data_IF_474416550582
#
_entry.id   IF_474416550582
#
_cell.length_a   1.000
_cell.length_b   1.000
_cell.length_c   1.000
_cell.angle_alpha   90.00
_cell.angle_beta   90.00
_cell.angle_gamma   90.00
#
_symmetry.space_group_name_H-M   'P 1'
#
loop_
_entity.id
_entity.type
_entity.pdbx_description
1 polymer ?
#
# COMPACT_ATOMS: atom_id res chain seq x y z
N UNK A 1 -3.69 -6.16 40.96
CA UNK A 1 -2.71 -6.71 40.13
C UNK A 1 -2.20 -8.27 40.52
N UNK A 2 -2.81 -9.32 39.55
CA UNK A 2 -1.79 -10.98 40.28
C UNK A 2 -0.82 -10.91 39.46
N UNK A 3 0.46 -10.90 40.38
CA UNK A 3 1.73 -11.12 39.88
C UNK A 3 1.99 -12.44 39.23
N UNK A 4 1.73 -13.13 39.81
CA UNK A 4 1.47 -14.31 39.86
C UNK A 4 1.04 -14.71 37.79
N UNK A 5 -0.09 -14.34 37.77
CA UNK A 5 -0.62 -14.50 36.70
C UNK A 5 0.01 -12.98 35.24
N UNK A 6 0.14 -12.49 36.01
CA UNK A 6 1.23 -11.47 35.12
C UNK A 6 2.73 -12.45 34.55
N UNK A 7 3.35 -12.99 35.53
CA UNK A 7 4.38 -14.15 35.28
C UNK A 7 4.46 -15.13 34.28
N UNK A 8 3.37 -15.89 34.64
CA UNK A 8 3.03 -16.71 33.55
C UNK A 8 2.71 -16.21 32.22
N UNK A 9 1.74 -15.14 32.29
CA UNK A 9 1.67 -14.42 30.97
C UNK A 9 3.27 -13.99 30.04
N UNK A 10 4.06 -13.41 30.79
CA UNK A 10 5.22 -12.95 30.13
C UNK A 10 6.17 -14.35 29.57
N UNK A 11 5.47 -15.68 30.38
CA UNK A 11 6.80 -16.45 30.44
C UNK A 11 5.71 -17.36 28.93
N UNK A 12 4.64 -17.54 28.81
CA UNK A 12 3.87 -17.68 27.27
C UNK A 12 4.08 -16.72 26.52
N UNK A 13 4.43 -15.83 26.52
CA UNK A 13 4.81 -15.08 25.64
C UNK A 13 5.91 -15.05 24.72
N UNK A 14 6.86 -14.85 25.92
CA UNK A 14 8.13 -15.65 25.72
C UNK A 14 8.60 -16.50 25.00
N UNK A 15 8.07 -18.02 25.53
CA UNK A 15 7.93 -19.19 24.44
C UNK A 15 7.41 -18.73 22.89
N UNK A 16 6.02 -18.11 22.45
CA UNK A 16 6.30 -17.73 21.18
C UNK A 16 7.15 -17.10 20.69
N UNK A 17 7.63 -16.28 21.37
CA UNK A 17 9.04 -15.67 20.72
C UNK A 17 10.38 -16.24 20.23
N UNK A 18 10.35 -17.08 21.41
CA UNK A 18 11.42 -18.21 21.13
C UNK A 18 11.42 -19.05 20.05
N UNK A 19 10.03 -19.37 19.85
CA UNK A 19 9.75 -20.11 18.53
C UNK A 19 9.74 -19.81 17.11
N UNK A 20 9.27 -18.38 17.18
CA UNK A 20 9.25 -17.26 16.32
C UNK A 20 10.42 -16.65 15.81
N UNK A 21 11.41 -16.35 16.78
CA UNK A 21 12.95 -16.01 16.64
C UNK A 21 13.70 -16.38 15.39
N UNK A 22 13.91 -15.97 14.56
CA UNK A 22 14.64 -15.99 13.27
C UNK A 22 13.97 -16.80 11.86
N UNK A 23 12.47 -16.73 12.29
CA UNK A 23 11.64 -17.17 11.27
C UNK A 23 10.71 -16.20 11.06
N UNK A 24 10.49 -14.94 11.90
CA UNK A 24 9.96 -13.63 11.64
C UNK A 24 10.76 -12.47 12.28
N UNK A 25 10.52 -11.47 11.08
CA UNK A 25 11.41 -9.83 12.01
C UNK A 25 10.44 -9.49 12.46
N UNK A 26 9.36 -9.51 12.11
CA UNK A 26 7.90 -8.87 13.33
C UNK A 26 7.19 -9.79 14.11
N UNK A 27 6.92 -9.31 15.50
CA UNK A 27 6.44 -10.00 16.42
C UNK A 27 4.88 -9.00 17.25
N UNK A 28 4.04 -9.35 16.85
CA UNK A 28 2.77 -8.92 17.59
C UNK A 28 2.47 -9.09 18.78
N UNK A 29 2.57 -8.95 20.29
CA UNK A 29 2.13 -9.19 21.20
C UNK A 29 1.06 -8.78 22.43
N UNK A 30 -0.05 -8.07 21.09
CA UNK A 30 -1.30 -7.71 21.39
C UNK A 30 -1.22 -6.70 22.19
N UNK A 31 -2.08 -6.93 23.45
CA UNK A 31 -2.31 -5.16 24.12
C UNK A 31 -3.67 -4.67 23.56
N UNK A 32 -4.18 -5.12 22.34
CA UNK A 32 -5.88 -4.73 22.31
C UNK A 32 -6.35 -5.25 23.66
N UNK A 33 -7.72 -4.05 23.65
CA UNK A 33 -8.66 -4.11 24.45
C UNK A 33 -8.40 -4.53 25.94
N UNK A 34 -6.86 -4.79 26.80
CA UNK A 34 -6.40 -4.86 27.84
C UNK A 34 -7.27 -4.63 28.86
N UNK A 35 -7.76 -2.99 28.40
CA UNK A 35 -8.64 -2.67 30.16
C UNK A 35 -10.21 -2.57 29.66
N UNK A 36 -10.49 -3.38 28.75
CA UNK A 36 -11.98 -3.43 28.26
C UNK A 36 -12.54 -4.32 29.54
N UNK A 37 -12.39 -5.61 29.71
CA UNK A 37 -12.66 -6.66 31.14
C UNK A 37 -12.52 -5.93 32.56
N UNK A 38 -11.56 -5.20 32.81
CA UNK A 38 -11.24 -4.64 34.06
C UNK A 38 -11.61 -3.75 34.70
N UNK A 39 -12.78 -2.89 34.07
CA UNK A 39 -13.01 -1.55 34.44
C UNK A 39 -14.67 -1.72 33.87
N UNK A 40 -15.87 -2.92 33.42
CA UNK A 40 -17.21 -2.44 33.39
C UNK A 40 -17.28 -1.25 31.98
N UNK A 41 -16.43 -1.69 30.80
CA UNK A 41 -16.58 -0.36 30.11
C UNK A 41 -16.00 0.84 29.92
N UNK A 42 -15.39 1.01 31.25
CA UNK A 42 -14.58 2.42 31.32
C UNK A 42 -13.22 2.42 31.02
N UNK A 43 -12.60 1.14 30.78
CA UNK A 43 -11.44 1.04 30.10
C UNK A 43 -9.89 1.76 30.55
N UNK A 44 -9.18 2.47 29.93
CA UNK A 44 -8.41 3.20 29.83
C UNK A 44 -8.26 4.25 30.96
N UNK A 45 -9.70 5.08 30.71
CA UNK A 45 -9.54 6.21 31.89
C UNK A 45 -9.36 5.32 33.55
N UNK A 46 -10.24 4.48 33.46
CA UNK A 46 -10.53 3.88 34.59
C UNK A 46 -8.73 3.32 35.47
N UNK A 47 -7.93 2.65 34.66
CA UNK A 47 -6.66 2.57 34.70
C UNK A 47 -5.70 3.76 35.07
N UNK A 48 -6.49 4.96 34.39
CA UNK A 48 -5.14 6.34 34.87
C UNK A 48 -5.94 6.29 36.01
N UNK A 49 -7.02 6.72 36.18
CA UNK A 49 -7.79 7.23 37.41
C UNK A 49 -7.14 6.21 38.75
N UNK A 50 -7.40 4.94 38.68
CA UNK A 50 -6.65 4.14 39.41
C UNK A 50 -5.09 4.05 40.11
N UNK A 51 -4.41 5.04 39.08
CA UNK A 51 -2.92 4.67 38.80
C UNK A 51 -2.16 3.77 38.39
N UNK A 52 -3.13 2.83 37.28
CA UNK A 52 -2.46 1.55 36.97
C UNK A 52 -2.07 1.34 35.85
N UNK A 53 -2.48 2.63 34.79
CA UNK A 53 -1.93 3.08 33.48
C UNK A 53 -0.27 2.92 33.49
N UNK A 54 0.31 3.47 34.23
CA UNK A 54 1.75 3.59 34.67
C UNK A 54 2.52 1.73 34.52
N UNK A 55 1.86 0.96 35.27
CA UNK A 55 1.91 -0.68 35.31
C UNK A 55 1.74 -1.18 34.17
N UNK A 56 0.23 -0.43 33.01
CA UNK A 56 0.57 -1.40 31.87
C UNK A 56 1.54 -0.82 30.52
N UNK A 57 1.80 0.86 31.23
CA UNK A 57 3.02 0.80 30.42
C UNK A 57 4.38 -0.11 30.22
N UNK A 58 4.96 -0.34 31.40
CA UNK A 58 5.85 -1.30 31.99
C UNK A 58 5.86 -2.45 32.02
N UNK A 59 4.79 -3.26 31.54
CA UNK A 59 4.25 -4.39 30.83
C UNK A 59 4.49 -4.45 29.62
N UNK A 60 3.83 -3.57 28.87
CA UNK A 60 4.02 -3.17 27.22
C UNK A 60 5.58 -2.84 26.66
N UNK A 61 6.11 -1.88 27.79
CA UNK A 61 7.90 -2.44 27.40
C UNK A 61 8.62 -3.39 28.07
N UNK A 62 8.07 -4.21 28.85
CA UNK A 62 9.04 -5.57 28.99
C UNK A 62 8.64 -6.56 27.72
N UNK A 63 7.42 -6.21 27.29
CA UNK A 63 7.27 -7.37 26.56
C UNK A 63 8.29 -6.74 24.83
N UNK A 64 8.36 -5.23 24.46
CA UNK A 64 8.73 -5.04 23.37
C UNK A 64 10.73 -5.54 23.56
N UNK A 65 11.13 -5.01 25.20
CA UNK A 65 11.99 -5.57 25.23
C UNK A 65 12.40 -7.21 25.46
N UNK A 66 11.97 -7.39 25.49
CA UNK A 66 11.58 -9.42 25.33
C UNK A 66 11.97 -9.38 23.98
N UNK A 67 11.17 -8.76 23.16
CA UNK A 67 11.03 -9.39 21.68
C UNK A 67 12.38 -8.44 20.78
N UNK A 68 12.83 -7.34 21.49
CA UNK A 68 14.17 -7.06 20.78
C UNK A 68 15.07 -8.41 21.19
N UNK A 69 15.51 -8.45 22.72
CA UNK A 69 16.08 -9.30 23.35
C UNK A 69 16.36 -11.04 22.33
N UNK A 70 15.76 -11.13 21.45
CA UNK A 70 15.54 -12.73 20.34
C UNK A 70 15.77 -11.89 19.34
N UNK A 71 15.92 -10.79 19.03
CA UNK A 71 16.22 -9.50 17.55
C UNK A 71 14.67 -9.83 16.31
N UNK A 72 13.50 -9.43 17.65
CA UNK A 72 12.59 -9.31 16.96
C UNK A 72 12.04 -8.01 17.26
N UNK A 73 11.71 -7.15 15.43
CA UNK A 73 10.56 -6.45 16.02
C UNK A 73 9.49 -6.11 16.71
N UNK A 74 9.21 -5.42 17.84
CA UNK A 74 8.02 -5.72 18.76
C UNK A 74 7.07 -4.80 18.27
N UNK A 75 5.87 -5.18 17.97
CA UNK A 75 4.78 -4.35 17.34
C UNK A 75 3.82 -4.72 18.59
N UNK A 76 2.58 -4.23 18.57
CA UNK A 76 1.32 -4.00 19.72
C UNK A 76 0.23 -3.20 18.87
N UNK A 77 -0.86 -3.38 19.07
CA UNK A 77 -2.31 -2.68 18.65
C UNK A 77 -2.23 -1.33 19.52
N UNK A 78 -3.08 -0.16 19.22
CA UNK A 78 -3.21 1.14 19.72
C UNK A 78 -3.20 1.20 20.69
N UNK A 79 -4.23 0.49 21.61
CA UNK A 79 -5.69 0.84 22.88
C UNK A 79 -5.21 2.12 23.39
N UNK A 80 -3.68 1.26 24.09
CA UNK A 80 -3.34 1.73 24.88
C UNK A 80 -1.92 2.59 25.04
N UNK A 81 -1.61 2.92 24.25
CA UNK A 81 -0.64 3.59 23.92
C UNK A 81 -1.02 4.62 23.91
N UNK A 82 -0.06 6.12 24.64
CA UNK A 82 -0.70 7.85 24.94
C UNK A 82 -2.01 8.11 24.74
N UNK A 83 -2.95 6.86 25.85
CA UNK A 83 -4.20 7.51 25.62
C UNK A 83 -4.85 8.93 26.10
N UNK A 84 -5.44 9.37 25.05
CA UNK A 84 -5.97 10.75 25.04
C UNK A 84 -5.12 11.79 24.67
N UNK A 85 -3.91 11.37 23.55
CA UNK A 85 -3.16 12.27 23.47
C UNK A 85 -2.15 12.95 24.56
N UNK A 86 -1.92 12.05 25.14
CA UNK A 86 -1.21 12.43 26.95
C UNK A 86 0.22 11.44 26.92
N UNK A 87 1.08 12.76 27.70
CA UNK A 87 2.29 11.99 27.97
C UNK A 87 2.31 11.58 29.35
N UNK A 88 1.54 10.84 29.42
CA UNK A 88 1.17 10.65 31.06
C UNK A 88 2.52 9.71 32.16
N UNK A 89 2.66 8.72 30.46
CA UNK A 89 4.05 7.47 30.93
C UNK A 89 4.64 7.47 29.40
N UNK A 90 6.11 6.40 29.46
CA UNK A 90 6.75 6.76 28.47
C UNK A 90 6.42 5.53 27.76
N UNK A 91 6.44 5.23 27.00
CA UNK A 91 6.16 3.78 25.76
C UNK A 91 7.68 3.83 25.12
N UNK A 92 7.81 2.31 24.55
CA UNK A 92 8.78 2.15 23.64
C UNK A 92 8.82 2.45 22.21
N UNK A 93 9.77 3.36 22.10
CA UNK A 93 9.76 4.25 20.67
C UNK A 93 9.82 3.23 19.35
N UNK A 94 10.79 2.02 20.06
CA UNK A 94 10.86 1.16 18.98
C UNK A 94 9.60 -0.02 18.49
N UNK A 95 8.58 0.19 19.15
CA UNK A 95 7.18 -0.61 18.81
C UNK A 95 6.69 0.08 17.67
N UNK A 96 6.48 -0.62 16.93
CA UNK A 96 5.85 -0.78 15.80
C UNK A 96 3.87 -0.33 15.75
N UNK A 97 3.34 0.68 15.84
CA UNK A 97 1.60 0.85 16.42
C UNK A 97 0.93 -0.20 15.07
N UNK A 98 0.48 -1.57 15.63
CA UNK A 98 -1.11 -2.01 15.01
C UNK A 98 -2.12 -1.27 15.43
N UNK A 99 -2.49 -0.03 13.79
CA UNK A 99 -3.41 0.76 14.39
C UNK A 99 -4.67 0.43 13.70
N UNK A 100 -5.29 -0.04 14.54
CA UNK A 100 -6.96 -0.72 14.21
C UNK A 100 -8.10 0.02 14.25
N UNK A 101 -8.02 0.95 15.52
CA UNK A 101 -9.29 1.55 16.10
C UNK A 101 -9.02 3.50 16.34
N UNK A 102 -9.68 4.15 15.93
CA UNK A 102 -9.80 5.51 16.64
C UNK A 102 -10.04 5.44 17.94
N UNK A 103 -10.71 4.34 18.85
CA UNK A 103 -11.37 4.67 19.53
C UNK A 103 -13.40 4.36 18.88
N UNK A 104 -13.79 3.74 20.03
CA UNK A 104 -15.61 3.73 19.88
C UNK A 104 -16.04 4.18 20.77
N UNK A 105 -17.82 4.01 21.38
CA UNK A 105 -17.77 4.61 22.53
C UNK A 105 -17.21 4.66 23.75
N UNK A 106 -16.70 6.06 24.62
CA UNK A 106 -16.19 6.12 25.25
C UNK A 106 -14.84 5.89 25.36
N UNK A 107 -14.02 5.66 23.94
CA UNK A 107 -12.76 5.35 24.23
C UNK A 107 -11.99 6.76 23.32
N UNK A 108 -11.15 7.16 24.12
CA UNK A 108 -10.13 8.31 23.52
C UNK A 108 -8.84 8.10 23.02
N UNK A 109 -8.40 6.63 21.91
CA UNK A 109 -7.29 6.36 21.69
C UNK A 109 -6.88 7.36 21.05
N UNK A 110 -5.21 7.26 21.46
CA UNK A 110 -4.27 8.45 20.62
C UNK A 110 -4.65 8.76 19.10
N UNK A 111 -4.49 9.58 18.77
CA UNK A 111 -4.61 9.91 17.62
C UNK A 111 -3.25 9.45 16.67
N UNK A 112 -3.44 8.99 15.34
CA UNK A 112 -1.95 8.66 14.60
C UNK A 112 -1.55 9.86 14.58
N UNK A 113 -1.47 11.20 14.42
CA UNK A 113 -1.13 12.05 14.23
C UNK A 113 -0.33 12.35 15.28
N UNK A 114 -0.66 12.08 16.61
CA UNK A 114 -0.27 12.25 17.98
C UNK A 114 0.97 11.23 18.30
N UNK A 115 0.68 9.93 17.91
CA UNK A 115 2.20 8.91 18.03
C UNK A 115 2.84 9.45 17.02
N UNK A 116 2.64 9.47 15.50
CA UNK A 116 3.98 10.01 14.60
C UNK A 116 4.54 10.83 15.04
N UNK A 117 3.88 11.69 15.66
CA UNK A 117 5.26 13.15 16.46
C UNK A 117 6.01 12.44 17.36
N UNK A 118 5.11 11.35 17.79
CA UNK A 118 6.00 10.49 19.01
C UNK A 118 7.02 9.58 18.17
N UNK A 119 7.32 9.71 16.80
CA UNK A 119 8.35 8.69 16.16
C UNK A 119 7.84 7.48 15.52
N UNK A 120 6.56 6.98 16.06
CA UNK A 120 6.42 5.81 15.89
C UNK A 120 6.22 5.75 14.44
N UNK A 121 6.36 4.26 14.37
CA UNK A 121 5.49 3.76 12.77
C UNK A 121 4.63 2.92 12.66
N UNK A 122 3.34 2.72 11.83
CA UNK A 122 2.40 1.76 11.73
C UNK A 122 2.28 0.97 10.45
N UNK A 123 1.81 -0.01 11.04
CA UNK A 123 0.61 -1.32 10.53
C UNK A 123 -0.37 -0.70 10.21
N UNK A 124 -0.88 -0.81 9.28
CA UNK A 124 -2.39 -0.41 9.10
C UNK A 124 -3.06 -1.77 9.53
N UNK A 125 -3.80 -1.72 10.43
CA UNK A 125 -5.32 -3.03 10.20
C UNK A 125 -6.44 -2.31 10.86
N UNK A 126 -6.51 -1.50 9.84
CA UNK A 126 -7.92 -0.68 9.63
C UNK A 126 -9.06 -1.76 10.01
N UNK A 127 -9.88 -1.10 11.20
CA UNK A 127 -10.55 -2.03 11.78
C UNK A 127 -12.15 -2.18 10.74
N UNK A 128 -12.46 -1.14 9.93
CA UNK A 128 -13.46 -1.03 8.96
C UNK A 128 -13.08 -2.41 8.40
N UNK A 129 -11.82 -2.77 7.75
CA UNK A 129 -11.97 -3.63 6.83
C UNK A 129 -12.29 -5.18 7.16
N UNK A 130 -12.02 -5.42 8.71
CA UNK A 130 -11.94 -7.00 9.27
C UNK A 130 -13.48 -7.63 8.87
N UNK A 131 -12.97 -9.01 9.06
CA UNK A 131 -13.97 -9.86 9.05
C UNK A 131 -14.49 -10.63 9.68
N UNK A 132 -15.77 -10.61 10.67
CA UNK A 132 -15.66 -12.02 11.68
C UNK A 132 -16.25 -13.13 10.89
N UNK A 133 -15.79 -14.57 10.72
CA UNK A 133 -16.23 -15.36 10.38
C UNK A 133 -17.89 -15.97 10.85
N UNK A 134 -18.24 -15.90 9.60
CA UNK A 134 -19.78 -16.19 9.59
C UNK A 134 -20.84 -15.69 10.35
N UNK A 135 -19.88 -13.88 10.28
CA UNK A 135 -21.12 -12.42 10.36
C UNK A 135 -21.85 -12.35 9.50
N UNK A 136 -22.95 -11.76 9.68
CA UNK A 136 -24.22 -11.50 8.67
C UNK A 136 -24.74 -10.23 8.63
N UNK A 137 -25.21 -9.25 7.99
CA UNK A 137 -25.61 -8.25 7.79
C UNK A 137 -26.09 -7.64 9.24
N UNK A 138 -27.46 -8.67 10.04
CA UNK A 138 -28.18 -8.29 10.30
C UNK A 138 -27.31 -8.54 12.14
N UNK A 139 -26.36 -8.50 12.38
CA UNK A 139 -25.52 -9.64 13.34
C UNK A 139 -24.65 -7.39 13.74
N UNK A 140 -24.44 -6.75 12.36
CA UNK A 140 -23.92 -5.45 13.09
C UNK A 140 -22.51 -5.46 11.90
N UNK A 141 -22.02 -5.05 12.04
CA UNK A 141 -20.06 -4.48 11.55
C UNK A 141 -19.68 -6.42 11.59
N UNK A 142 -18.39 -5.97 10.65
CA UNK A 142 -17.76 -7.24 10.34
C UNK A 142 -18.08 -8.48 9.59
N UNK A 143 -18.68 -8.00 8.61
CA UNK A 143 -19.53 -9.42 7.54
C UNK A 143 -18.92 -9.00 6.15
N UNK A 144 -18.76 -10.28 5.27
CA UNK A 144 -17.87 -10.28 4.07
C UNK A 144 -18.35 -9.34 3.32
N UNK A 145 -19.34 -8.84 2.93
CA UNK A 145 -19.66 -7.60 1.74
C UNK A 145 -19.58 -6.19 2.40
N UNK A 146 -19.40 -5.94 3.72
CA UNK A 146 -18.90 -4.56 3.88
C UNK A 146 -17.43 -4.37 4.02
N UNK A 147 -16.68 -5.88 4.59
CA UNK A 147 -14.89 -5.62 4.31
C UNK A 147 -14.56 -5.62 3.57
N UNK A 148 -14.92 -6.13 2.15
CA UNK A 148 -14.97 -5.95 0.77
C UNK A 148 -15.05 -4.68 0.43
N UNK A 149 -16.36 -4.16 0.51
CA UNK A 149 -16.83 -2.35 0.13
C UNK A 149 -15.91 -1.71 1.21
N UNK A 150 -15.39 -1.72 2.08
CA UNK A 150 -14.75 -0.91 3.17
C UNK A 150 -12.78 -0.63 2.77
N UNK A 151 -12.60 -2.77 2.05
CA UNK A 151 -11.52 -2.68 1.40
C UNK A 151 -10.94 -1.71 0.52
N UNK A 152 -12.12 -1.79 -0.81
CA UNK A 152 -12.03 -1.15 -1.78
C UNK A 152 -11.86 0.34 -1.67
N UNK A 153 -12.65 0.87 -0.72
CA UNK A 153 -13.12 2.39 -0.65
C UNK A 153 -11.88 3.10 0.20
N UNK A 154 -11.38 2.35 0.96
CA UNK A 154 -10.49 2.37 2.43
C UNK A 154 -8.39 2.77 1.60
N UNK A 155 -8.16 3.49 1.32
CA UNK A 155 -6.69 3.75 1.00
C UNK A 155 -5.92 3.28 2.65
N UNK A 156 -4.68 2.45 2.27
CA UNK A 156 -4.21 1.99 2.60
C UNK A 156 -3.34 2.04 3.85
N UNK A 157 -3.08 3.92 3.12
CA UNK A 157 -2.36 4.03 4.22
C UNK A 157 -3.41 5.70 5.09
N UNK A 158 -4.30 5.23 4.61
CA UNK A 158 -5.78 5.95 5.93
C UNK A 158 -6.30 4.89 7.21
N UNK A 159 -5.17 5.26 7.97
CA UNK A 159 -5.05 4.70 9.12
C UNK A 159 -6.99 4.76 9.98
N UNK A 160 -7.08 4.36 11.27
CA UNK A 160 -8.62 4.17 11.47
C UNK A 160 -9.25 5.48 12.16
N UNK A 161 -8.46 6.47 11.41
CA UNK A 161 -8.74 8.12 11.99
C UNK A 161 -9.35 8.51 10.41
N UNK A 162 -10.82 9.09 10.85
CA UNK A 162 -11.45 10.21 9.81
C UNK A 162 -10.74 11.82 10.27
N UNK A 163 -10.06 12.13 10.97
CA UNK A 163 -9.49 12.88 11.63
C UNK A 163 -8.59 14.02 10.38
N UNK A 164 -8.20 13.11 9.89
CA UNK A 164 -7.14 13.80 8.73
C UNK A 164 -6.77 12.85 7.77
N UNK A 165 -7.50 12.67 6.87
CA UNK A 165 -7.42 11.48 6.00
C UNK A 165 -6.15 11.84 5.24
N UNK A 166 -5.88 13.40 4.53
CA UNK A 166 -5.00 13.99 3.70
C UNK A 166 -3.65 13.93 4.51
N UNK A 167 -3.05 13.21 5.66
CA UNK A 167 -1.59 13.71 6.11
C UNK A 167 -1.16 12.41 5.82
N UNK A 168 0.04 12.32 5.36
CA UNK A 168 1.02 10.97 4.93
C UNK A 168 1.37 10.64 6.68
N UNK A 169 1.03 9.38 6.97
CA UNK A 169 1.49 9.28 8.00
C UNK A 169 3.11 7.62 7.86
N UNK A 170 3.51 7.64 8.78
CA UNK A 170 4.35 6.89 8.44
C UNK A 170 4.06 5.32 8.56
N UNK A 171 3.32 4.73 7.70
CA UNK A 171 2.54 3.54 7.55
C UNK A 171 3.82 2.67 6.62
N UNK A 172 4.17 1.33 7.03
CA UNK A 172 5.30 1.00 6.86
C UNK A 172 4.38 -0.43 6.03
N UNK A 173 3.07 -0.61 6.08
CA UNK A 173 2.39 -1.89 5.26
C UNK A 173 1.19 -2.10 5.95
N UNK A 174 0.08 -2.80 5.69
CA UNK A 174 -0.98 -2.96 6.21
C UNK A 174 -1.39 -4.55 6.45
N UNK A 175 -2.24 -4.74 7.40
CA UNK A 175 -2.57 -5.84 7.83
C UNK A 175 -4.50 -6.16 7.77
N UNK A 176 -4.71 -6.93 7.15
CA UNK A 176 -6.16 -7.66 7.41
C UNK A 176 -6.70 -8.75 8.34
N UNK A 177 -7.43 -8.70 9.12
CA UNK A 177 -8.08 -9.06 10.65
C UNK A 177 -8.87 -9.81 10.27
N UNK A 178 -8.89 -11.24 10.28
CA UNK A 178 -10.38 -12.12 10.22
C UNK A 178 -10.42 -13.15 11.38
N UNK A 179 -11.33 -12.41 12.39
CA UNK A 179 -12.04 -12.63 13.79
C UNK A 179 -12.31 -13.91 13.79
N UNK A 180 -12.60 -15.23 14.65
CA UNK A 180 -13.34 -16.44 15.01
C UNK A 180 -14.02 -16.22 16.09
N UNK A 181 -14.65 -14.93 16.43
CA UNK A 181 -15.22 -14.46 17.87
C UNK A 181 -16.01 -15.34 18.00
N UNK A 182 -17.14 -16.24 17.15
CA UNK A 182 -18.18 -17.15 17.28
C UNK A 182 -17.70 -18.66 16.46
N UNK A 183 -16.67 -19.14 17.60
CA UNK A 183 -16.39 -20.48 16.97
C UNK A 183 -17.23 -21.44 16.61
N UNK A 184 -18.19 -21.59 16.63
CA UNK A 184 -19.33 -22.68 15.91
C UNK A 184 -19.86 -21.85 14.85
N UNK A 185 -19.57 -21.12 14.20
CA UNK A 185 -20.41 -20.44 13.44
C UNK A 185 -19.94 -20.53 11.85
N UNK A 186 -20.59 -21.08 10.71
CA UNK A 186 -20.46 -21.80 9.54
C UNK A 186 -19.93 -20.67 8.96
N UNK A 187 -19.28 -20.67 8.27
CA UNK A 187 -18.45 -19.77 7.17
C UNK A 187 -18.14 -20.87 6.09
N UNK A 188 -17.77 -20.08 4.85
CA UNK A 188 -17.00 -20.35 3.63
C UNK A 188 -15.75 -19.63 3.55
N UNK A 189 -14.83 -21.14 3.09
CA UNK A 189 -13.19 -20.92 2.79
C UNK A 189 -13.27 -20.09 1.47
N UNK A 190 -14.08 -20.09 0.85
CA UNK A 190 -13.97 -19.03 -0.59
C UNK A 190 -14.18 -17.64 -0.21
N UNK A 191 -15.03 -17.31 1.33
CA UNK A 191 -15.31 -15.67 1.22
C UNK A 191 -14.23 -15.65 1.82
N UNK A 192 -13.07 -16.18 2.35
CA UNK A 192 -11.27 -15.83 2.93
C UNK A 192 -10.79 -15.24 2.18
N UNK A 193 -10.83 -16.18 0.98
CA UNK A 193 -9.71 -15.96 -0.29
C UNK A 193 -10.53 -15.08 -1.24
N UNK A 194 -11.57 -14.76 -1.22
CA UNK A 194 -12.53 -13.51 -1.71
C UNK A 194 -11.88 -12.35 -1.23
N UNK A 195 -11.89 -12.05 0.44
CA UNK A 195 -11.55 -10.59 0.84
C UNK A 195 -9.95 -10.81 0.71
N UNK A 196 -9.22 -12.16 1.15
CA UNK A 196 -7.47 -11.79 0.52
C UNK A 196 -7.19 -11.67 -0.30
N UNK A 197 -8.03 -12.06 -1.28
CA UNK A 197 -7.77 -11.64 -2.93
C UNK A 197 -7.52 -10.07 -3.06
N UNK A 198 -8.98 -9.60 -2.77
CA UNK A 198 -9.13 -7.91 -2.82
C UNK A 198 -8.55 -6.82 -2.17
N UNK A 199 -8.29 -7.77 -0.59
CA UNK A 199 -7.11 -7.08 -0.19
C UNK A 199 -5.81 -7.00 -0.44
N UNK A 200 -5.12 -8.18 -1.36
CA UNK A 200 -4.13 -8.26 -1.59
C UNK A 200 -3.85 -7.11 -3.03
N UNK A 201 -5.01 -6.99 -3.84
CA UNK A 201 -4.69 -6.27 -5.51
C UNK A 201 -4.99 -5.00 -5.05
N UNK A 202 -5.38 -4.86 -3.55
CA UNK A 202 -5.83 -3.29 -3.54
C UNK A 202 -4.15 -2.57 -2.87
N UNK A 203 -3.61 -3.60 -2.04
CA UNK A 203 -2.56 -3.35 -1.78
C UNK A 203 -1.30 -3.30 -2.16
N UNK A 204 -1.34 -3.95 -3.44
CA UNK A 204 -0.18 -3.88 -4.49
C UNK A 204 -0.45 -2.59 -5.01
N UNK A 205 -1.25 -2.39 -5.79
CA UNK A 205 -1.19 -0.76 -5.64
C UNK A 205 -1.06 0.52 -5.30
N UNK A 206 -1.30 0.56 -4.38
CA UNK A 206 -0.81 1.49 -2.75
C UNK A 206 0.26 1.75 -2.63
N UNK A 207 0.40 0.14 -2.09
CA UNK A 207 2.55 0.63 -1.81
C UNK A 207 3.12 0.69 -2.66
N UNK A 208 3.12 0.88 -4.36
CA UNK A 208 4.04 0.39 -5.21
C UNK A 208 4.97 1.20 -5.37
N UNK A 209 5.97 1.56 -5.35
CA UNK A 209 6.78 2.22 -5.47
C UNK A 209 6.32 3.72 -6.65
N UNK A 210 6.29 5.07 -6.98
CA UNK A 210 5.98 5.40 -7.70
C UNK A 210 7.04 5.55 -9.24
N UNK A 211 6.91 4.39 -10.30
CA UNK A 211 7.61 4.54 -11.72
C UNK A 211 7.19 5.35 -12.96
N UNK A 212 6.70 6.64 -12.14
CA UNK A 212 6.12 7.53 -13.71
C UNK A 212 7.76 7.87 -14.07
N UNK A 213 9.01 8.72 -13.00
CA UNK A 213 9.88 9.08 -13.49
C UNK A 213 11.48 7.72 -14.06
N UNK A 214 10.50 6.60 -13.91
CA UNK A 214 11.37 5.46 -14.39
C UNK A 214 11.26 5.82 -16.15
N UNK A 215 9.68 5.34 -16.10
CA UNK A 215 8.46 5.75 -17.77
C UNK A 215 9.07 6.33 -18.30
N UNK A 216 9.32 7.88 -18.25
CA UNK A 216 9.54 9.27 -18.44
C UNK A 216 10.86 8.88 -19.00
N UNK A 217 11.99 8.28 -18.29
CA UNK A 217 13.63 7.96 -18.19
C UNK A 217 13.56 6.82 -19.73
N UNK A 218 12.66 5.78 -19.30
CA UNK A 218 12.64 4.71 -20.44
C UNK A 218 12.41 4.86 -22.05
N UNK A 219 11.41 5.98 -21.79
CA UNK A 219 10.99 6.83 -22.94
C UNK A 219 11.82 7.22 -23.98
N UNK A 220 12.64 7.85 -23.15
CA UNK A 220 14.27 8.77 -24.11
C UNK A 220 14.97 7.88 -24.26
N UNK A 221 15.21 6.80 -24.16
CA UNK A 221 16.07 5.80 -24.54
C UNK A 221 15.64 6.09 -26.40
N UNK A 222 16.88 5.91 -27.01
CA UNK A 222 16.89 6.09 -29.11
C UNK A 222 16.52 4.32 -28.75
N UNK A 223 15.47 4.70 -29.81
CA UNK A 223 14.52 3.17 -30.15
C UNK A 223 15.81 2.49 -31.58
N UNK A 224 16.80 2.98 -32.17
CA UNK A 224 17.74 2.69 -32.67
C UNK A 224 19.14 2.73 -32.26
N UNK A 225 19.77 2.31 -31.55
CA UNK A 225 21.22 1.97 -31.07
C UNK A 225 22.44 1.77 -31.84
N UNK A 226 22.17 1.48 -32.84
CA UNK A 226 23.04 1.30 -34.26
C UNK A 226 24.06 2.64 -34.06
N UNK A 227 25.43 2.12 -34.28
CA UNK A 227 26.46 3.10 -34.53
C UNK A 227 26.73 3.82 -32.78
N UNK A 228 25.94 3.37 -32.04
CA UNK A 228 26.98 2.92 -30.46
C UNK A 228 27.57 2.49 -30.20
N UNK A 229 28.71 2.84 -29.55
CA UNK A 229 30.04 1.96 -28.98
C UNK A 229 29.66 0.92 -27.78
N UNK A 230 29.84 -0.60 -28.27
CA UNK A 230 29.55 -1.65 -27.60
C UNK A 230 29.65 -1.25 -25.91
N UNK A 231 30.79 -0.70 -25.71
CA UNK A 231 30.99 -0.42 -24.36
C UNK A 231 29.74 0.33 -23.75
N UNK A 232 29.38 2.00 -24.21
CA UNK A 232 27.92 2.41 -23.86
C UNK A 232 26.87 1.48 -23.68
N UNK A 233 26.70 0.98 -24.97
CA UNK A 233 25.46 0.05 -24.71
C UNK A 233 25.39 -1.00 -23.53
N UNK A 234 26.54 -1.42 -23.38
CA UNK A 234 26.77 -2.53 -21.99
C UNK A 234 26.39 -1.78 -21.14
N UNK A 235 26.95 -0.66 -20.76
CA UNK A 235 26.62 0.29 -19.63
C UNK A 235 24.69 0.67 -19.71
N UNK A 236 24.41 0.41 -20.47
CA UNK A 236 23.15 0.99 -20.62
C UNK A 236 22.37 -0.23 -20.11
N UNK A 237 22.67 -1.16 -20.65
CA UNK A 237 21.87 -2.42 -20.69
C UNK A 237 22.20 -3.17 -19.21
N UNK A 238 23.01 -3.20 -19.28
CA UNK A 238 23.11 -3.05 -17.47
C UNK A 238 22.56 -2.42 -16.46
N UNK A 239 22.18 -0.94 -16.34
CA UNK A 239 21.08 0.03 -15.84
C UNK A 239 20.09 -0.54 -16.41
N UNK A 240 19.47 -1.38 -17.52
CA UNK A 240 18.32 -1.99 -17.78
C UNK A 240 18.17 -2.94 -17.23
N UNK A 241 18.70 -3.33 -17.11
CA UNK A 241 19.08 -5.04 -16.25
C UNK A 241 18.76 -5.17 -14.51
N UNK A 242 19.28 -4.34 -14.28
CA UNK A 242 19.35 -3.63 -13.04
C UNK A 242 17.75 -2.91 -12.36
N UNK A 243 17.38 -2.97 -13.30
CA UNK A 243 15.75 -2.29 -12.66
C UNK A 243 14.70 -3.37 -11.95
N UNK A 244 14.24 -3.10 -10.95
CA UNK A 244 13.28 -3.71 -10.07
C UNK A 244 12.35 -2.90 -10.11
N UNK A 245 11.01 -3.84 -10.53
CA UNK A 245 9.50 -3.07 -10.98
C UNK A 245 8.92 -3.84 -9.94
N UNK A 246 9.06 -4.15 -8.77
CA UNK A 246 8.09 -5.39 -7.73
C UNK A 246 8.59 -4.27 -6.53
N UNK A 247 9.41 -2.75 -6.29
CA UNK A 247 9.73 -2.00 -5.22
C UNK A 247 8.17 -1.78 -4.53
N UNK A 248 8.03 -1.26 -3.51
CA UNK A 248 7.67 -0.79 -2.84
C UNK A 248 7.08 0.87 -2.39
N UNK A 249 6.46 1.42 -1.92
CA UNK A 249 6.58 2.61 -1.43
C UNK A 249 7.89 3.30 -0.66
N UNK A 250 8.04 2.57 0.25
CA UNK A 250 9.19 2.64 0.98
C UNK A 250 10.30 2.39 0.71
N UNK A 251 10.61 1.88 -0.90
CA UNK A 251 11.52 1.82 -1.05
C UNK A 251 11.71 2.78 -2.28
N UNK A 252 11.06 3.79 -2.41
CA UNK A 252 10.97 4.77 -3.44
C UNK A 252 12.78 5.50 -4.10
N UNK A 253 13.68 5.91 -2.30
CA UNK A 253 14.68 5.86 -2.85
C UNK A 253 15.86 5.34 -3.74
N UNK A 254 15.16 4.15 -3.69
CA UNK A 254 16.29 2.51 -4.15
C UNK A 254 15.59 2.67 -5.90
N UNK A 255 14.52 3.39 -6.32
CA UNK A 255 13.72 3.01 -7.43
C UNK A 255 14.40 4.26 -8.48
N UNK A 256 14.71 5.69 -7.15
CA UNK A 256 15.09 7.21 -7.37
C UNK A 256 16.31 7.10 -8.14
N UNK A 257 17.34 6.40 -7.18
CA UNK A 257 18.48 5.81 -7.75
C UNK A 257 19.08 5.16 -8.73
N UNK A 258 18.22 3.80 -8.45
CA UNK A 258 18.05 3.32 -10.32
C UNK A 258 17.70 3.87 -11.22
N UNK A 259 16.90 4.74 -11.51
CA UNK A 259 16.64 5.96 -12.58
C UNK A 259 17.49 6.95 -12.68
N UNK A 260 18.46 7.47 -11.93
CA UNK A 260 19.57 7.77 -12.02
C UNK A 260 20.77 7.40 -12.67
N UNK A 261 21.07 6.00 -12.34
CA UNK A 261 21.83 5.25 -13.22
C UNK A 261 21.52 5.01 -14.48
N UNK A 262 20.10 4.48 -15.21
CA UNK A 262 19.62 4.55 -16.44
C UNK A 262 19.84 5.62 -17.15
N UNK A 263 19.50 6.88 -16.13
CA UNK A 263 19.35 8.49 -17.34
C UNK A 263 21.14 8.23 -17.27
N UNK A 264 22.30 8.55 -16.37
CA UNK A 264 23.55 8.62 -16.46
C UNK A 264 23.92 7.53 -18.02
N UNK A 265 23.53 6.56 -17.95
CA UNK A 265 23.92 5.33 -19.01
C UNK A 265 22.96 5.69 -20.55
N UNK A 266 22.34 5.89 -20.47
CA UNK A 266 21.37 7.05 -21.53
C UNK A 266 22.32 8.24 -21.96
N UNK A 267 22.73 8.89 -21.30
CA UNK A 267 23.53 10.05 -21.61
C UNK A 267 24.89 9.92 -21.92
N UNK A 268 25.16 8.94 -21.32
CA UNK A 268 27.14 8.44 -21.54
C UNK A 268 26.77 7.32 -22.50
N UNK A 269 25.61 7.44 -23.85
CA UNK A 269 26.07 6.60 -25.29
C UNK A 269 26.86 7.58 -26.04
N UNK A 270 27.91 6.87 -26.37
CA UNK A 270 28.60 7.33 -27.09
C UNK A 270 28.75 6.79 -28.56
N UNK A 271 29.13 7.54 -29.82
CA UNK A 271 29.26 7.02 -31.04
C UNK A 271 30.37 5.66 -31.09
N UNK A 272 30.35 5.06 -31.87
CA UNK A 272 31.46 4.05 -32.19
C UNK A 272 32.74 4.37 -32.69
N UNK A 273 33.86 4.18 -32.36
CA UNK A 273 34.96 4.83 -33.04
C UNK A 273 34.94 4.12 -34.57
N UNK A 274 34.71 5.38 -35.53
CA UNK A 274 34.39 5.11 -36.97
C UNK A 274 36.19 4.85 -36.87
N UNK A 275 37.22 3.86 -37.70
CA UNK A 275 37.93 4.02 -38.19
C UNK A 275 38.23 5.00 -39.42
N UNK A 276 39.37 5.46 -38.83
CA UNK A 276 39.40 6.84 -39.46
C UNK A 276 39.48 6.69 -41.29
N UNK A 277 39.29 6.74 -42.09
CA UNK A 277 39.17 6.99 -43.30
C UNK A 277 38.69 8.40 -43.27
N UNK A 278 39.61 9.87 -44.02
CA UNK A 278 38.94 10.48 -44.02
C UNK A 278 37.65 11.17 -44.89
N UNK A 279 36.68 11.71 -44.45
CA UNK A 279 35.55 12.21 -44.98
C UNK A 279 35.23 13.57 -45.13
N UNK A 280 35.20 13.81 -45.85
CA UNK A 280 34.71 15.99 -45.79
C UNK A 280 34.17 15.75 -44.53
N UNK A 281 34.47 17.50 -44.51
CA UNK A 281 33.59 18.03 -43.70
C UNK A 281 32.34 18.42 -43.92
N UNK A 282 31.69 18.40 -44.60
CA UNK A 282 30.19 18.43 -45.53
C UNK A 282 29.58 17.91 -45.43
N UNK A 283 29.51 16.68 -44.46
CA UNK A 283 28.49 15.20 -43.96
C UNK A 283 28.43 15.74 -42.81
N UNK A 284 28.61 16.44 -41.69
CA UNK A 284 28.13 16.67 -40.52
C UNK A 284 27.07 17.50 -40.51
N UNK A 285 26.56 18.00 -40.90
CA UNK A 285 25.06 19.18 -41.39
C UNK A 285 24.11 18.74 -41.52
N UNK A 286 23.85 17.22 -41.43
CA UNK A 286 22.83 16.41 -42.34
C UNK A 286 22.22 15.69 -40.81
N UNK A 287 22.93 15.81 -40.03
CA UNK A 287 22.24 14.93 -38.57
C UNK A 287 21.51 16.02 -37.49
N UNK A 288 20.45 16.38 -37.90
CA UNK A 288 19.13 16.85 -36.71
C UNK A 288 18.89 16.27 -35.79
N UNK A 289 19.18 16.06 -34.75
CA UNK A 289 18.98 15.34 -33.50
C UNK A 289 17.11 15.36 -33.90
N UNK A 290 16.38 14.43 -34.57
CA UNK A 290 15.05 14.03 -34.75
C UNK A 290 14.29 13.61 -32.98
N UNK A 291 14.56 14.49 -31.84
CA UNK A 291 13.84 14.31 -30.70
C UNK A 291 12.82 13.48 -30.93
N UNK A 292 12.80 12.51 -30.18
CA UNK A 292 11.02 12.28 -30.31
C UNK A 292 10.01 12.63 -29.28
N UNK A 293 9.12 13.28 -29.53
CA UNK A 293 7.65 13.89 -29.29
C UNK A 293 6.71 12.56 -28.66
N UNK A 294 6.55 12.83 -27.41
CA UNK A 294 6.11 12.05 -26.57
C UNK A 294 4.36 12.82 -26.71
N UNK A 295 3.63 12.03 -27.18
CA UNK A 295 1.94 12.67 -26.91
C UNK A 295 1.27 11.62 -26.53
N UNK A 296 -0.13 12.04 -25.62
CA UNK A 296 -1.48 11.67 -25.64
C UNK A 296 -3.02 11.25 -26.20
N UNK A 297 -2.92 10.16 -26.14
CA UNK A 297 -4.10 10.07 -27.44
C UNK A 297 -5.60 9.14 -26.60
N UNK A 298 -6.36 10.18 -26.45
CA UNK A 298 -7.45 9.44 -25.37
C UNK A 298 -8.40 8.56 -26.85
N UNK A 299 -8.52 7.00 -26.07
CA UNK A 299 -9.84 6.40 -26.95
C UNK A 299 -11.36 6.21 -25.82
N UNK A 300 -12.12 6.03 -26.37
CA UNK A 300 -13.31 5.93 -26.01
C UNK A 300 -13.37 4.23 -25.82
N UNK A 301 -13.43 4.03 -24.35
CA UNK A 301 -14.10 2.25 -24.17
C UNK A 301 -15.65 2.91 -23.92
N UNK A 302 -16.41 1.97 -24.94
CA UNK A 302 -17.79 2.27 -25.10
C UNK A 302 -18.56 1.25 -23.92
N UNK A 303 -19.82 1.68 -23.61
CA UNK A 303 -20.01 0.76 -22.48
C UNK A 303 -21.49 -0.24 -22.32
N UNK A 304 -21.07 -1.37 -22.00
CA UNK A 304 -21.78 -2.53 -22.39
C UNK A 304 -23.59 -1.78 -21.77
N UNK A 305 -24.31 -2.77 -22.22
CA UNK A 305 -25.85 -2.97 -22.20
C UNK A 305 -26.52 -4.21 -21.94
N UNK A 306 -26.91 -4.28 -21.27
CA UNK A 306 -27.62 -5.48 -20.24
C UNK A 306 -28.99 -5.28 -19.82
N UNK A 307 -29.58 -6.20 -21.04
CA UNK A 307 -31.16 -5.97 -20.57
C UNK A 307 -31.53 -7.26 -19.95
N UNK A 308 -32.17 -6.70 -19.02
CA UNK A 308 -33.19 -7.87 -17.81
C UNK A 308 -34.81 -7.25 -18.24
N UNK A 309 -35.34 -8.68 -18.31
CA UNK A 309 -37.27 -8.74 -18.00
C UNK A 309 -37.29 -8.01 -17.12
N UNK A 310 -38.08 -7.19 -16.96
CA UNK A 310 -39.00 -7.09 -15.86
C UNK A 310 -40.56 -6.73 -15.92
N UNK A 311 -41.24 -7.74 -15.42
CA UNK A 311 -42.49 -8.24 -15.70
C UNK A 311 -43.33 -7.02 -15.21
N UNK A 312 -42.54 -5.93 -14.91
CA UNK A 312 -43.87 -4.83 -14.31
C UNK A 312 -43.76 -3.42 -15.71
N UNK A 313 -43.23 -4.12 -16.47
CA UNK A 313 -43.22 -3.60 -17.46
C UNK A 313 -44.44 -3.52 -18.56
N UNK A 314 -44.93 -2.80 -19.41
CA UNK A 314 -45.89 -3.58 -20.79
C UNK A 314 -44.84 -3.75 -21.60
N UNK A 315 -45.45 -4.77 -22.58
CA UNK A 315 -45.08 -5.17 -23.79
C UNK A 315 -44.28 -4.13 -24.85
N UNK A 316 -42.92 -4.64 -24.84
CA UNK A 316 -42.41 -3.45 -26.29
C UNK A 316 -41.73 -2.19 -25.23
N UNK A 317 -41.72 -2.62 -23.86
CA UNK A 317 -41.22 -0.96 -23.24
C UNK A 317 -39.96 -1.24 -22.69
N UNK A 318 -39.04 -0.31 -22.56
CA UNK A 318 -38.05 -0.36 -22.16
C UNK A 318 -37.53 0.64 -20.94
N UNK A 319 -36.81 0.06 -20.18
CA UNK A 319 -37.01 1.52 -19.04
C UNK A 319 -35.68 1.69 -18.58
N UNK A 320 -34.45 2.55 -19.12
CA UNK A 320 -33.40 2.78 -18.44
C UNK A 320 -33.01 2.98 -17.15
N UNK A 321 -32.88 2.00 -16.07
CA UNK A 321 -32.34 2.09 -14.55
C UNK A 321 -31.09 2.46 -14.38
N UNK A 322 -30.32 2.41 -15.28
CA UNK A 322 -28.57 3.03 -15.06
C UNK A 322 -28.42 3.32 -15.84
N UNK A 323 -27.78 4.78 -16.48
CA UNK A 323 -27.39 5.37 -17.81
C UNK A 323 -25.99 4.94 -17.83
N UNK A 324 -25.77 4.01 -19.05
CA UNK A 324 -24.51 4.25 -19.41
C UNK A 324 -23.92 5.05 -19.46
N UNK A 325 -22.31 5.03 -19.09
CA UNK A 325 -21.51 6.00 -19.65
C UNK A 325 -20.44 5.18 -19.98
N UNK A 326 -19.69 5.97 -21.18
CA UNK A 326 -18.39 5.38 -21.57
C UNK A 326 -16.99 5.59 -21.40
N UNK A 327 -16.19 4.82 -20.59
CA UNK A 327 -15.23 4.68 -20.42
C UNK A 327 -13.92 5.93 -21.07
N UNK A 328 -13.00 5.92 -20.77
CA UNK A 328 -11.78 6.00 -21.52
C UNK A 328 -10.28 5.34 -21.32
N UNK A 329 -9.87 5.58 -22.41
CA UNK A 329 -8.28 4.93 -21.98
C UNK A 329 -7.39 5.96 -22.65
N UNK A 330 -6.06 5.63 -22.03
CA UNK A 330 -5.56 7.08 -22.76
C UNK A 330 -4.19 6.16 -23.30
N UNK A 331 -3.61 6.43 -24.40
CA UNK A 331 -2.55 5.77 -25.28
C UNK A 331 -1.27 7.09 -24.51
N UNK A 332 -0.13 6.49 -24.29
CA UNK A 332 1.39 7.03 -24.37
C UNK A 332 2.24 6.74 -26.05
N UNK A 333 2.28 8.01 -26.59
CA UNK A 333 2.34 7.64 -28.23
C UNK A 333 3.60 7.79 -28.50
N UNK A 334 4.74 7.37 -28.48
CA UNK A 334 6.06 8.78 -29.15
C UNK A 334 6.15 8.78 -30.47
N UNK A 335 6.18 9.81 -30.99
CA UNK A 335 5.95 10.11 -31.90
C UNK A 335 7.61 10.77 -33.13
N UNK A 336 8.16 9.84 -33.63
CA UNK A 336 9.24 10.25 -34.39
C UNK A 336 9.22 10.36 -35.24
N UNK A 337 9.70 12.08 -36.15
CA UNK A 337 9.94 12.48 -37.18
C UNK A 337 11.06 12.44 -37.98
N UNK A 338 11.03 11.68 -38.92
CA UNK A 338 12.43 11.19 -39.94
C UNK A 338 12.23 11.75 -40.96
N UNK A 339 13.23 12.50 -41.46
CA UNK A 339 12.73 13.50 -43.20
C UNK A 339 11.72 13.15 -43.44
N UNK A 340 10.71 14.36 -43.03
CA UNK A 340 9.57 13.93 -43.22
C UNK A 340 8.54 12.99 -42.73
N UNK A 341 8.72 11.95 -42.18
CA UNK A 341 7.73 10.96 -42.21
C UNK A 341 7.54 10.42 -40.60
N UNK A 342 6.19 10.91 -40.29
CA UNK A 342 6.32 10.13 -39.11
C UNK A 342 5.86 8.55 -38.42
N UNK A 343 6.37 8.25 -37.04
CA UNK A 343 6.54 6.74 -36.94
C UNK A 343 5.96 7.09 -35.69
N UNK A 344 4.83 6.66 -35.37
CA UNK A 344 4.48 6.32 -34.14
C UNK A 344 4.42 4.82 -33.50
N UNK A 345 4.79 5.06 -32.35
CA UNK A 345 4.99 3.69 -31.61
C UNK A 345 4.16 3.78 -30.05
N UNK A 346 3.65 3.28 -29.53
CA UNK A 346 2.30 3.06 -28.77
C UNK A 346 3.07 2.43 -27.54
N UNK A 347 3.81 3.37 -26.50
CA UNK A 347 4.59 2.80 -25.12
C UNK A 347 4.02 1.98 -24.42
N UNK A 348 2.70 3.00 -23.57
CA UNK A 348 1.44 2.48 -22.40
C UNK A 348 0.31 2.96 -23.20
N UNK A 349 -0.78 2.27 -22.48
CA UNK A 349 -2.07 2.14 -22.46
C UNK A 349 -2.60 1.86 -21.29
N UNK A 350 -3.21 3.27 -20.43
CA UNK A 350 -4.24 3.13 -19.42
C UNK A 350 -5.44 3.34 -19.34
N UNK A 351 -6.59 2.85 -19.17
CA UNK A 351 -7.67 2.81 -18.50
C UNK A 351 -8.13 4.06 -17.39
N UNK A 352 -8.24 5.30 -17.68
CA UNK A 352 -7.95 6.65 -17.17
C UNK A 352 -9.80 6.60 -16.80
N UNK A 353 -10.82 5.62 -17.33
CA UNK A 353 -12.23 5.91 -16.43
C UNK A 353 -12.58 4.76 -17.28
N UNK A 354 -13.06 3.57 -16.45
CA UNK A 354 -13.95 2.56 -16.27
C UNK A 354 -15.29 2.88 -16.85
N UNK A 355 -15.75 2.37 -17.67
CA UNK A 355 -16.94 2.48 -18.35
C UNK A 355 -17.98 2.09 -17.76
N UNK A 356 -19.09 2.38 -17.12
CA UNK A 356 -20.55 2.20 -16.41
C UNK A 356 -21.49 1.55 -17.46
N UNK A 357 -21.90 0.24 -17.27
CA UNK A 357 -22.76 -0.23 -17.76
C UNK A 357 -24.40 -0.01 -17.42
N UNK A 358 -25.20 0.10 -18.46
CA UNK A 358 -26.39 0.56 -18.67
C UNK A 358 -27.64 -0.40 -18.60
#
# INVERSE_FOLDING_TARGET
>A
ENEEAMNFVKALIGKYMDFFAGKTKIFNYGTDEYANDATNAQGWYYLKWYGLYGKFAEYANTLAAMAKERGLQPMAFNDGFYYEDKDDVEFDKDVIISYWSKGWWGYNLASPQYLASKGYKFLNTNGDWYYILGQKPEDGGGFLKKALENTEKTPFNQLASTKYPEVDLPTIGSMLAIWADKPSAEYKEEEIFELMTAFADHNKDYFRADYNALREELAQIPTNLEGYSQESLDALNAAKEALNYNLNRSKQAELDALVAKLKAARLGLKPAATHSGSLDENELAANVETKPELITRAEKIPFEVIKKENPNLPAKQEKIVTPGVDGERTHYISVLTENGKQTETVLDSQVTKEPVTQ
#
